data_IF_079411785980
#
_entry.id   IF_079411785980
#
_cell.length_a   1.000
_cell.length_b   1.000
_cell.length_c   1.000
_cell.angle_alpha   90.00
_cell.angle_beta   90.00
_cell.angle_gamma   90.00
#
_symmetry.space_group_name_H-M   'P 1'
#
loop_
_entity.id
_entity.type
_entity.pdbx_description
1 polymer ?
#
# COMPACT_ATOMS: atom_id res chain seq x y z
N UNK A 1 -2.71 -23.66 -13.40
CA UNK A 1 -1.83 -23.27 -12.75
C UNK A 1 -1.82 -21.90 -12.65
N UNK A 2 -1.85 -21.10 -12.53
CA UNK A 2 -1.71 -20.35 -12.43
C UNK A 2 -1.19 -19.64 -11.29
N UNK A 3 -0.44 -19.54 -11.12
CA UNK A 3 -0.22 -18.79 -9.99
C UNK A 3 -0.62 -17.07 -9.99
N UNK A 4 -1.45 -17.03 -9.31
CA UNK A 4 -1.66 -15.63 -8.79
C UNK A 4 -0.20 -15.12 -8.58
N UNK A 5 0.00 -14.48 -8.96
CA UNK A 5 1.43 -13.71 -8.66
C UNK A 5 1.56 -12.51 -8.49
N UNK A 6 1.76 -12.09 -7.70
CA UNK A 6 2.28 -10.44 -6.91
C UNK A 6 2.16 -9.50 -8.63
N UNK A 7 3.08 -10.24 -9.56
CA UNK A 7 2.85 -9.67 -11.17
C UNK A 7 1.76 -9.18 -11.45
N UNK A 8 0.59 -9.80 -11.15
CA UNK A 8 -0.96 -10.16 -11.69
C UNK A 8 -1.33 -9.21 -11.09
N UNK A 9 -1.25 -8.71 -9.16
CA UNK A 9 -1.42 -7.56 -8.73
C UNK A 9 -1.24 -6.42 -8.92
N UNK A 10 0.19 -6.30 -9.06
CA UNK A 10 0.92 -4.60 -9.09
C UNK A 10 0.55 -4.24 -11.07
N UNK A 11 0.11 -5.51 -11.41
CA UNK A 11 -0.55 -4.69 -12.49
C UNK A 11 -1.50 -4.52 -13.20
N UNK A 12 -2.13 -5.20 -12.25
CA UNK A 12 -4.08 -4.29 -12.02
C UNK A 12 -3.89 -3.46 -11.58
N UNK A 13 -3.27 -2.47 -10.38
CA UNK A 13 -3.14 -1.37 -9.92
C UNK A 13 -2.13 -0.38 -11.10
N UNK A 14 -1.29 -1.28 -11.87
CA UNK A 14 -1.11 -0.03 -12.89
C UNK A 14 -2.33 0.26 -14.01
N UNK A 15 -2.85 -0.98 -14.52
CA UNK A 15 -3.85 -0.73 -15.78
C UNK A 15 -4.78 -0.01 -14.97
N UNK A 16 -5.02 -0.11 -13.95
CA UNK A 16 -6.81 0.61 -13.42
C UNK A 16 -6.28 2.31 -13.32
N UNK A 17 -4.57 2.38 -12.71
CA UNK A 17 -4.38 3.79 -12.88
C UNK A 17 -4.41 4.21 -13.99
N UNK A 18 -3.93 3.82 -14.84
CA UNK A 18 -3.64 4.36 -16.34
C UNK A 18 -4.85 4.35 -17.28
N UNK A 19 -5.83 3.39 -16.57
CA UNK A 19 -7.32 3.57 -17.15
C UNK A 19 -7.89 4.56 -16.52
N UNK A 20 -7.69 5.37 -15.41
CA UNK A 20 -8.62 6.51 -14.85
C UNK A 20 -7.84 7.61 -15.38
N UNK A 21 -7.00 7.73 -15.46
CA UNK A 21 -6.64 9.07 -15.80
C UNK A 21 -5.35 9.14 -16.51
N UNK A 22 -4.72 9.63 -17.48
CA UNK A 22 -3.36 10.41 -18.72
C UNK A 22 -2.25 10.63 -17.39
N UNK A 23 -3.07 11.44 -16.59
CA UNK A 23 -1.96 12.30 -15.33
C UNK A 23 -1.52 10.77 -14.26
N UNK A 24 -1.97 10.12 -14.21
CA UNK A 24 -1.51 8.59 -13.26
C UNK A 24 -0.95 7.61 -14.68
N UNK A 25 -1.08 7.30 -15.42
CA UNK A 25 -0.21 6.93 -16.70
C UNK A 25 0.87 7.79 -17.15
N UNK A 26 1.31 9.03 -16.54
CA UNK A 26 2.58 9.26 -16.58
C UNK A 26 3.84 9.28 -15.64
N UNK A 27 2.71 8.88 -14.65
CA UNK A 27 3.61 8.54 -13.26
C UNK A 27 3.94 7.25 -13.30
N UNK A 28 3.81 6.61 -14.18
CA UNK A 28 4.12 5.47 -14.33
C UNK A 28 5.83 5.09 -14.41
N UNK A 29 6.47 3.70 -13.47
CA UNK A 29 7.72 3.89 -13.50
C UNK A 29 7.73 2.48 -15.26
N UNK A 30 9.02 3.05 -15.60
CA UNK A 30 9.57 2.17 -17.05
C UNK A 30 10.04 1.06 -16.33
N UNK A 31 10.23 0.87 -14.79
CA UNK A 31 11.25 -0.43 -14.69
C UNK A 31 9.89 -1.09 -13.33
N UNK A 32 8.92 -1.39 -13.01
CA UNK A 32 8.54 -1.35 -11.59
C UNK A 32 9.20 -2.19 -11.12
N UNK A 33 8.54 -2.38 -9.93
CA UNK A 33 9.81 -3.18 -8.77
C UNK A 33 8.38 -3.99 -7.93
N UNK A 34 8.29 -5.03 -8.21
CA UNK A 34 7.01 -5.69 -7.74
C UNK A 34 7.52 -6.03 -6.67
N UNK A 35 7.35 -6.11 -5.63
CA UNK A 35 7.63 -6.55 -3.99
C UNK A 35 6.58 -6.32 -3.28
N UNK A 36 5.55 -6.95 -3.07
CA UNK A 36 4.69 -6.70 -1.87
C UNK A 36 4.91 -7.09 -0.69
N UNK A 37 4.54 -6.39 -0.05
CA UNK A 37 4.70 -6.21 1.37
C UNK A 37 4.09 -6.59 2.66
N UNK A 38 2.91 -6.31 2.86
CA UNK A 38 1.92 -6.31 3.75
C UNK A 38 0.98 -7.07 3.02
N UNK A 39 0.51 -7.14 1.65
CA UNK A 39 -0.66 -8.10 0.88
C UNK A 39 -0.46 -9.28 1.42
N UNK A 40 0.58 -10.37 1.43
CA UNK A 40 0.74 -11.29 1.58
C UNK A 40 0.55 -11.79 2.93
N UNK A 41 0.52 -11.04 4.41
CA UNK A 41 0.53 -11.30 5.64
C UNK A 41 -0.99 -11.51 5.95
N UNK A 42 -2.09 -10.77 4.86
CA UNK A 42 -3.65 -10.61 5.06
C UNK A 42 -4.27 -11.89 4.29
N UNK A 43 -5.68 -12.16 4.57
CA UNK A 43 -6.28 -12.76 4.06
C UNK A 43 -6.54 -12.48 2.42
N UNK A 44 -5.83 -13.48 1.51
CA UNK A 44 -6.01 -13.03 0.32
C UNK A 44 -7.14 -12.40 -0.96
N UNK A 45 -8.00 -12.23 -0.19
CA UNK A 45 -9.61 -11.38 -0.77
C UNK A 45 -8.88 -9.83 -0.42
N UNK A 46 -7.88 -9.61 0.19
CA UNK A 46 -7.52 -8.29 0.76
C UNK A 46 -6.48 -7.98 0.17
N UNK A 47 -5.29 -8.68 -0.26
CA UNK A 47 -4.35 -8.63 -0.73
C UNK A 47 -4.13 -7.20 -1.91
N UNK A 48 -5.15 -7.17 -2.84
CA UNK A 48 -4.78 -6.48 -3.89
C UNK A 48 -5.29 -5.05 -3.16
N UNK A 49 -6.28 -4.93 -2.81
CA UNK A 49 -6.95 -3.30 -1.99
C UNK A 49 -5.15 -2.85 -1.00
N UNK A 50 -4.96 -4.13 -0.28
CA UNK A 50 -4.37 -3.29 0.72
C UNK A 50 -2.72 -2.99 0.41
N UNK A 51 -2.47 -3.70 -1.11
CA UNK A 51 -1.02 -3.42 -1.80
C UNK A 51 -1.20 -1.97 -2.64
N UNK A 52 -2.75 -1.70 -2.69
CA UNK A 52 -3.32 -0.79 -3.26
C UNK A 52 -2.81 0.48 -2.58
N UNK A 53 -3.50 0.48 -1.13
CA UNK A 53 -3.14 1.45 -0.66
C UNK A 53 -1.70 1.52 0.20
N UNK A 54 -1.33 0.41 -0.12
CA UNK A 54 0.53 0.60 0.49
C UNK A 54 1.08 1.61 -0.19
N UNK A 55 0.58 1.27 -1.76
CA UNK A 55 1.44 1.87 -2.62
C UNK A 55 1.30 3.69 -2.18
N UNK A 56 0.24 3.81 -2.35
CA UNK A 56 -0.22 4.82 -1.99
C UNK A 56 -0.03 5.74 -0.47
N UNK A 57 0.50 4.85 0.56
CA UNK A 57 1.30 5.28 1.51
C UNK A 57 2.64 5.73 1.41
N UNK A 58 3.20 4.54 -0.11
CA UNK A 58 4.57 4.74 -0.77
C UNK A 58 4.58 6.19 -1.38
N UNK A 59 3.67 6.74 -1.94
CA UNK A 59 3.54 7.41 -2.63
C UNK A 59 3.89 8.72 -1.52
N UNK A 60 3.53 8.99 -0.80
CA UNK A 60 3.22 9.83 0.39
C UNK A 60 4.48 9.79 1.06
N UNK A 61 5.00 9.12 1.59
CA UNK A 61 6.15 8.76 2.57
C UNK A 61 7.10 8.06 2.37
N UNK A 62 7.25 7.51 1.25
CA UNK A 62 8.44 6.43 1.00
C UNK A 62 8.95 6.31 -0.73
N UNK A 63 9.48 5.36 -0.70
CA UNK A 63 9.60 5.22 -2.31
C UNK A 63 8.50 3.91 -2.82
N UNK A 64 7.95 4.49 -3.70
CA UNK A 64 6.70 3.67 -4.90
C UNK A 64 7.53 2.49 -5.44
N UNK A 65 6.63 1.60 -5.55
CA UNK A 65 6.95 0.33 -6.26
C UNK A 65 6.88 0.50 -7.98
N UNK A 66 5.25 1.48 -8.07
CA UNK A 66 5.20 1.28 -9.53
C UNK A 66 5.00 2.67 -9.95
N UNK A 67 5.01 3.75 -9.57
CA UNK A 67 5.00 5.09 -9.40
C UNK A 67 6.84 6.11 -8.82
N UNK A 68 6.53 7.25 -10.00
CA UNK A 68 7.74 7.97 -9.95
C UNK A 68 7.28 9.16 -10.21
N UNK A 69 6.13 9.92 -9.60
CA UNK A 69 5.96 11.05 -9.55
C UNK A 69 6.59 12.36 -9.55
N UNK A 70 6.69 13.35 -10.34
CA UNK A 70 7.91 14.14 -10.28
C UNK A 70 7.94 15.27 -9.98
N UNK A 71 6.53 15.53 -9.23
CA UNK A 71 6.31 16.71 -8.84
C UNK A 71 5.36 16.66 -7.24
N UNK A 72 5.69 17.19 -5.90
CA UNK A 72 5.20 16.80 -4.69
C UNK A 72 3.68 17.49 -5.04
N UNK A 73 2.89 17.84 -6.09
CA UNK A 73 1.61 18.24 -6.02
C UNK A 73 0.73 17.08 -6.88
N UNK A 74 1.36 16.06 -7.52
CA UNK A 74 0.98 15.48 -8.16
C UNK A 74 0.93 13.91 -7.60
N UNK A 75 2.33 14.09 -7.07
CA UNK A 75 2.31 12.73 -5.68
C UNK A 75 1.60 13.11 -4.36
N UNK A 76 0.58 14.13 -3.79
CA UNK A 76 -0.22 14.10 -3.08
C UNK A 76 -1.36 13.33 -3.60
N UNK A 77 -2.27 14.05 -4.62
CA UNK A 77 -3.10 13.67 -5.59
C UNK A 77 -2.98 12.13 -6.11
N UNK A 78 -2.30 12.00 -6.10
CA UNK A 78 -1.72 9.83 -6.43
C UNK A 78 -1.27 9.56 -5.49
N UNK A 79 -1.15 9.58 -4.32
CA UNK A 79 -1.04 9.13 -3.22
C UNK A 79 -2.08 9.14 -2.59
N UNK A 80 -3.27 9.96 -2.51
CA UNK A 80 -4.64 10.19 -2.46
C UNK A 80 -5.93 9.23 -2.92
N UNK A 81 -5.52 9.55 -4.12
CA UNK A 81 -6.49 8.29 -5.37
C UNK A 81 -6.09 7.66 -5.23
N UNK A 82 -4.86 6.74 -4.99
CA UNK A 82 -4.40 5.30 -4.43
C UNK A 82 -5.32 4.92 -3.01
N UNK A 83 -5.07 5.19 -2.24
CA UNK A 83 -5.77 5.11 -0.97
C UNK A 83 -7.74 4.91 -1.38
N UNK A 84 -8.30 6.02 -1.60
CA UNK A 84 -9.44 6.17 -2.47
C UNK A 84 -9.42 4.28 -3.15
N UNK A 85 -8.99 4.44 -3.63
CA UNK A 85 -9.29 3.27 -4.77
C UNK A 85 -9.00 1.70 -4.03
N UNK A 86 -8.05 2.38 -3.52
CA UNK A 86 -7.90 0.64 -2.67
C UNK A 86 -8.80 0.34 -1.90
N UNK A 87 -8.92 1.78 -1.03
CA UNK A 87 -10.59 1.25 0.13
C UNK A 87 -11.38 1.00 -0.79
N UNK A 88 -12.18 1.10 -2.08
CA UNK A 88 -13.12 0.51 -2.79
C UNK A 88 -12.90 -0.76 -3.23
N UNK A 89 -11.55 -0.89 -3.71
CA UNK A 89 -11.51 -2.24 -3.24
C UNK A 89 -11.55 -3.10 -2.58
N UNK A 90 -11.45 -2.70 -1.62
CA UNK A 90 -12.04 -3.44 -0.16
C UNK A 90 -13.38 -3.84 -0.15
N UNK A 91 -14.08 -2.47 -0.17
CA UNK A 91 -15.51 -2.26 -0.43
C UNK A 91 -15.89 -3.12 -0.92
N UNK A 92 -15.86 -3.51 -1.98
CA UNK A 92 -16.02 -4.93 -3.06
C UNK A 92 -15.68 -5.86 -2.59
N UNK A 93 -15.33 -6.43 -1.66
CA UNK A 93 -15.56 -7.62 -1.08
C UNK A 93 -16.93 -8.01 -0.01
N UNK A 94 -17.05 -6.31 0.13
CA UNK A 94 -18.76 -6.66 1.48
C UNK A 94 -18.24 -6.17 2.64
N UNK A 95 -17.25 -6.59 3.03
CA UNK A 95 -16.56 -6.20 4.86
C UNK A 95 -16.42 -4.90 5.19
N UNK A 96 -17.76 -4.22 5.27
CA UNK A 96 -17.34 -2.47 6.17
C UNK A 96 -16.41 -2.46 7.17
N UNK A 97 -16.06 -3.66 7.92
CA UNK A 97 -15.54 -3.41 9.43
C UNK A 97 -14.14 -3.36 8.71
N UNK A 98 -13.67 -4.15 7.69
CA UNK A 98 -12.11 -3.91 6.92
C UNK A 98 -11.66 -2.64 6.23
N UNK A 99 -12.95 -1.81 5.87
CA UNK A 99 -12.93 -0.61 5.26
C UNK A 99 -12.46 0.17 6.38
N UNK A 100 -13.16 0.30 7.49
CA UNK A 100 -12.97 0.91 8.61
C UNK A 100 -11.70 1.17 9.33
N UNK A 101 -11.40 -0.84 9.41
CA UNK A 101 -9.82 -0.62 9.45
C UNK A 101 -8.63 -0.37 9.11
N UNK A 102 -9.15 -0.01 7.47
CA UNK A 102 -8.14 0.35 6.46
C UNK A 102 -8.41 1.94 6.68
N UNK A 103 -9.21 2.31 7.11
CA UNK A 103 -9.32 4.15 6.80
C UNK A 103 -8.75 4.41 8.10
N UNK A 104 -8.76 3.32 9.22
CA UNK A 104 -8.32 4.04 10.64
C UNK A 104 -6.73 3.44 10.15
N UNK A 105 -6.18 3.38 9.98
CA UNK A 105 -4.62 2.72 9.49
C UNK A 105 -4.30 4.07 8.42
N UNK A 106 -5.18 4.41 7.88
CA UNK A 106 -4.56 6.09 6.83
C UNK A 106 -4.17 7.02 8.06
N UNK A 107 -5.48 7.10 8.34
CA UNK A 107 -5.18 8.10 9.66
C UNK A 107 -4.28 7.78 10.84
N UNK A 108 -4.15 6.75 11.19
CA UNK A 108 -2.77 6.61 12.04
C UNK A 108 -1.29 6.80 11.82
N UNK A 109 -1.26 6.11 10.20
CA UNK A 109 -0.15 6.40 9.85
C UNK A 109 0.29 8.24 9.22
N UNK A 110 -0.73 8.72 8.72
CA UNK A 110 -0.87 10.12 8.86
C UNK A 110 -0.67 10.94 10.15
N UNK A 111 -1.03 10.27 10.97
CA UNK A 111 -1.07 11.19 12.59
C UNK A 111 0.77 10.85 12.80
N UNK A 112 1.13 9.43 12.95
CA UNK A 112 2.63 9.10 13.07
C UNK A 112 3.48 9.84 12.44
N UNK A 113 3.05 10.42 11.24
CA UNK A 113 3.70 10.78 10.16
C UNK A 113 4.04 12.62 10.32
N UNK A 114 2.75 13.16 10.91
CA UNK A 114 2.75 14.16 11.24
C UNK A 114 3.40 14.70 12.50
N UNK A 115 4.05 13.64 13.41
CA UNK A 115 4.05 13.75 14.94
C UNK A 115 6.02 13.34 14.75
N UNK A 116 6.32 12.68 13.25
CA UNK A 116 7.83 12.21 13.11
C UNK A 116 7.94 11.58 14.10
N UNK A 117 6.51 10.45 14.57
CA UNK A 117 7.15 9.06 15.45
C UNK A 117 7.10 7.98 14.81
N UNK A 118 7.51 7.04 15.13
CA UNK A 118 7.66 5.58 14.29
C UNK A 118 6.86 5.09 15.02
N UNK A 119 6.56 3.42 14.68
CA UNK A 119 5.44 2.65 15.27
C UNK A 119 4.03 1.96 13.80
N UNK A 120 4.67 3.20 12.47
CA UNK A 120 4.13 2.90 11.32
C UNK A 120 3.87 1.50 10.42
N UNK A 121 5.26 1.03 10.70
CA UNK A 121 4.93 -0.59 10.36
C UNK A 121 4.17 -1.47 11.11
N UNK A 122 4.27 -1.43 12.44
CA UNK A 122 3.02 -1.99 13.52
C UNK A 122 2.26 -1.61 13.28
N UNK A 123 1.84 -0.41 12.89
CA UNK A 123 0.21 -0.33 12.67
C UNK A 123 -0.42 -0.69 11.22
N UNK A 124 0.47 -1.30 10.78
CA UNK A 124 0.20 -1.97 9.17
C UNK A 124 -0.12 -3.78 9.36
N UNK A 125 0.56 -3.82 10.72
CA UNK A 125 1.33 -5.21 11.05
C UNK A 125 -0.38 -5.58 11.89
N UNK A 126 -0.52 -4.46 12.92
CA UNK A 126 -1.69 -4.52 13.41
C UNK A 126 -3.33 -4.68 12.46
N UNK A 127 -3.17 -3.69 11.35
CA UNK A 127 -3.96 -3.79 10.69
C UNK A 127 -4.24 -5.41 10.04
N UNK A 128 -3.32 -5.71 9.11
CA UNK A 128 -3.20 -7.03 8.66
C UNK A 128 -3.89 -8.69 9.55
N UNK A 129 -3.34 -8.08 10.93
CA UNK A 129 -4.50 -9.22 11.98
C UNK A 129 -5.79 -8.95 12.54
N UNK A 130 -6.20 -7.55 12.73
CA UNK A 130 -7.43 -7.21 12.82
C UNK A 130 -8.41 -7.60 11.46
N UNK A 131 -7.65 -7.65 10.09
CA UNK A 131 -8.14 -8.17 9.09
C UNK A 131 -8.47 -9.46 9.04
N UNK A 132 -7.76 -10.37 9.98
CA UNK A 132 -8.04 -11.59 9.91
C UNK A 132 -6.41 -12.72 9.74
N UNK A 133 -5.79 -12.12 9.18
CA UNK A 133 -4.31 -12.15 8.94
C UNK A 133 -3.72 -12.83 10.47
N UNK A 134 -2.63 -13.92 10.23
CA UNK A 134 -2.22 -14.66 11.27
C UNK A 134 -0.94 -15.06 10.76
N UNK A 135 -0.22 -13.96 10.76
CA UNK A 135 1.35 -14.17 9.76
C UNK A 135 2.09 -14.60 11.00
N UNK A 136 3.49 -15.51 11.10
CA UNK A 136 3.68 -15.90 12.06
C UNK A 136 5.12 -15.04 12.27
N UNK A 137 5.62 -15.13 12.81
CA UNK A 137 7.28 -14.43 13.44
C UNK A 137 8.06 -13.46 12.40
N UNK A 138 8.66 -14.93 11.68
CA UNK A 138 9.40 -14.39 10.54
C UNK A 138 9.03 -13.94 9.73
N UNK A 139 7.26 -14.50 9.12
CA UNK A 139 6.84 -12.90 7.94
C UNK A 139 6.91 -11.79 8.47
N UNK A 140 6.24 -11.87 9.67
CA UNK A 140 6.21 -10.16 10.15
C UNK A 140 7.63 -9.49 9.95
N UNK A 141 8.19 -10.02 10.60
CA UNK A 141 9.89 -9.62 10.70
C UNK A 141 10.48 -9.15 9.25
N UNK A 142 10.09 -10.01 7.81
CA UNK A 142 10.66 -9.91 6.89
C UNK A 142 9.61 -8.66 6.10
N UNK A 143 8.61 -8.47 6.45
CA UNK A 143 7.44 -7.76 5.28
C UNK A 143 7.94 -5.98 6.86
N UNK A 144 8.74 -5.81 7.77
CA UNK A 144 8.82 -5.06 8.47
C UNK A 144 10.41 -4.92 8.03
N UNK A 145 11.14 -5.04 7.43
CA UNK A 145 12.66 -5.32 6.86
C UNK A 145 12.41 -4.12 5.74
N UNK A 146 11.05 -4.98 5.18
CA UNK A 146 11.22 -4.81 3.33
C UNK A 146 10.73 -3.27 3.82
N UNK A 147 9.51 -3.00 4.68
CA UNK A 147 9.08 -1.47 4.85
C UNK A 147 9.37 -1.06 5.26
N UNK A 148 10.98 -1.13 5.93
CA UNK A 148 11.89 -0.18 6.47
C UNK A 148 12.58 0.67 5.63
N UNK A 149 13.00 -0.75 4.87
CA UNK A 149 14.04 -0.47 3.00
C UNK A 149 13.04 0.50 2.24
N UNK A 150 11.82 0.13 2.14
CA UNK A 150 10.87 1.22 1.56
C UNK A 150 10.83 2.79 2.01
N UNK A 151 10.80 2.79 3.31
CA UNK A 151 10.85 4.18 3.79
C UNK A 151 12.24 5.04 3.63
N UNK A 152 13.27 4.08 3.47
CA UNK A 152 14.56 5.23 3.40
C UNK A 152 14.89 5.58 4.80
N UNK A 153 16.03 6.00 5.06
CA UNK A 153 16.28 6.62 6.57
C UNK A 153 15.05 7.61 6.56
N UNK A 154 14.77 7.66 7.83
CA UNK A 154 14.38 9.11 8.25
C UNK A 154 15.05 9.91 8.05
N UNK A 155 14.62 11.09 7.29
CA UNK A 155 15.91 12.50 7.49
C UNK A 155 15.94 12.55 8.70
N UNK A 156 17.12 12.89 9.62
CA UNK A 156 17.14 13.29 10.82
C UNK A 156 16.44 14.71 11.29
#
# INVERSE_FOLDING_TARGET
>A
MATSSTTDLFDAIAAEAAAESPLWEEQLRTEPEREDVFGPLAPERFALGLETIYEGYLVHYGRPRLFSPAEGDVALLLGDYLYAHGLVRIAATGELDAVATLAELISTCAHLRAEQAEGDGEAWVDAVRRLGGDPDQAAVMRALATHGARLGKLAP
#
